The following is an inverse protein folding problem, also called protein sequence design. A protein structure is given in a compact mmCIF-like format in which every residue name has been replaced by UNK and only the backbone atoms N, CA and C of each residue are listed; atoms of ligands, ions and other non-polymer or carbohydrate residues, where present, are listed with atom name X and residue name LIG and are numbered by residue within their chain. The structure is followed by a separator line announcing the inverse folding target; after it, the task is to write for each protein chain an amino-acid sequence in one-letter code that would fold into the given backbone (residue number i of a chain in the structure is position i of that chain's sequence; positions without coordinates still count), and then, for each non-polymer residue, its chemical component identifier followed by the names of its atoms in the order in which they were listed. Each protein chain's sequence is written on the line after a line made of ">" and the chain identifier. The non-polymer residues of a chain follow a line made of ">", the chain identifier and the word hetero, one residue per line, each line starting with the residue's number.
data_IF_898155274947
#
_entry.id   IF_898155274947
#
_cell.length_a   1.000
_cell.length_b   1.000
_cell.length_c   1.000
_cell.angle_alpha   90.00
_cell.angle_beta   90.00
_cell.angle_gamma   90.00
#
_symmetry.space_group_name_H-M   'P 1'
#
loop_
_entity.id
_entity.type
_entity.pdbx_description
1 polymer ?
#
# COMPACT_ATOMS: atom_id res chain seq x y z
N UNK A 1 3.19 3.88 10.71
CA UNK A 1 2.69 3.79 9.45
C UNK A 1 1.89 2.73 8.70
N UNK A 2 1.11 3.67 8.34
CA UNK A 2 -0.25 2.34 7.98
C UNK A 2 -0.26 2.19 6.69
N UNK A 3 -0.37 0.58 6.27
CA UNK A 3 -0.85 -0.07 5.20
C UNK A 3 -2.22 -0.24 5.13
N UNK A 4 -2.41 -0.14 3.48
CA UNK A 4 -3.90 0.21 3.44
C UNK A 4 -3.74 -0.52 2.18
N UNK A 5 -4.82 -1.71 2.00
CA UNK A 5 -4.94 -2.18 0.53
C UNK A 5 -6.49 -3.11 0.69
N UNK A 6 -6.61 -3.19 -0.49
CA UNK A 6 -8.43 -3.93 -0.59
C UNK A 6 -8.07 -5.41 -0.38
N UNK A 7 -6.74 -6.16 -0.50
CA UNK A 7 -6.24 -7.06 -0.33
C UNK A 7 -6.05 -7.23 1.27
N UNK A 8 -7.38 -7.42 2.12
CA UNK A 8 -6.62 -7.14 3.57
C UNK A 8 -5.71 -8.50 4.74
N UNK A 9 -6.35 -9.68 4.11
CA UNK A 9 -5.59 -11.03 4.57
C UNK A 9 -4.03 -10.61 4.39
N UNK A 10 -3.60 -10.39 2.96
CA UNK A 10 -2.12 -10.24 2.41
C UNK A 10 -1.50 -8.88 3.03
N UNK A 11 -2.33 -7.96 3.51
CA UNK A 11 -1.86 -6.53 4.09
C UNK A 11 -1.56 -6.90 5.67
N UNK A 12 -2.32 -7.14 6.18
CA UNK A 12 -2.35 -7.91 7.57
C UNK A 12 -1.32 -9.08 7.42
N UNK A 13 -1.05 -9.25 6.70
CA UNK A 13 0.60 -10.53 7.01
C UNK A 13 1.18 -9.81 6.90
N UNK A 14 1.47 -8.83 5.65
CA UNK A 14 2.38 -8.11 5.54
C UNK A 14 2.56 -7.20 6.50
N UNK A 15 1.32 -6.94 7.40
CA UNK A 15 1.82 -5.79 8.48
C UNK A 15 2.59 -6.47 9.51
N UNK A 16 2.20 -7.85 9.94
CA UNK A 16 2.42 -8.94 10.73
C UNK A 16 4.14 -9.02 11.00
N UNK A 17 4.41 -9.63 9.61
CA UNK A 17 6.03 -9.68 9.28
C UNK A 17 6.71 -8.45 9.45
N UNK A 18 6.15 -7.07 9.15
CA UNK A 18 6.97 -6.19 9.25
C UNK A 18 7.24 -6.27 10.85
N UNK A 19 6.43 -6.66 11.79
CA UNK A 19 6.22 -5.99 13.33
C UNK A 19 7.12 -7.22 14.21
N UNK A 20 7.22 -8.31 13.70
CA UNK A 20 7.55 -9.11 13.65
C UNK A 20 9.11 -9.18 13.81
N UNK A 21 9.77 -8.45 12.63
CA UNK A 21 10.80 -8.13 12.26
C UNK A 21 11.62 -6.42 12.96
N UNK A 22 10.75 -5.51 13.72
CA UNK A 22 10.53 -4.47 14.37
C UNK A 22 11.45 -4.24 15.21
N UNK A 23 12.01 -5.80 16.28
CA UNK A 23 12.79 -5.61 17.34
C UNK A 23 14.79 -5.47 16.82
N UNK A 24 15.06 -5.66 15.16
CA UNK A 24 15.99 -5.10 14.73
C UNK A 24 16.07 -4.06 13.93
N UNK A 25 15.31 -3.43 14.21
CA UNK A 25 15.16 -1.81 12.88
C UNK A 25 15.90 -0.77 14.18
N UNK A 26 16.63 0.26 13.50
CA UNK A 26 17.40 0.77 14.13
C UNK A 26 16.74 2.08 15.29
N UNK A 27 15.45 2.14 14.97
CA UNK A 27 14.32 3.02 15.39
C UNK A 27 13.58 2.15 15.45
N UNK A 28 12.05 2.61 16.57
CA UNK A 28 10.75 2.02 16.75
C UNK A 28 10.29 2.57 15.71
N UNK A 29 9.58 1.66 15.14
CA UNK A 29 7.99 1.84 14.14
C UNK A 29 6.52 1.41 14.52
N UNK A 30 5.74 2.09 14.56
CA UNK A 30 4.49 1.60 14.38
C UNK A 30 4.00 1.56 13.27
N UNK A 31 3.91 0.43 12.93
CA UNK A 31 3.23 -0.69 11.13
C UNK A 31 1.94 -1.15 11.93
N UNK A 32 1.18 -0.92 11.45
CA UNK A 32 -0.65 -1.58 11.55
C UNK A 32 -1.67 -1.59 9.70
N UNK A 33 -2.28 -2.37 9.58
CA UNK A 33 -3.49 -2.44 8.51
C UNK A 33 -4.28 -1.67 9.19
N UNK A 34 -4.62 -0.01 8.22
CA UNK A 34 -5.71 0.72 8.59
C UNK A 34 -6.93 0.96 7.14
N UNK A 35 -7.15 1.53 7.38
CA UNK A 35 -7.87 2.68 6.21
C UNK A 35 -7.85 3.65 5.98
N UNK A 36 -8.89 4.22 5.16
CA UNK A 36 -8.48 5.60 4.34
C UNK A 36 -8.51 6.58 5.43
N UNK A 37 -9.48 6.97 6.96
CA UNK A 37 -9.65 7.43 7.65
C UNK A 37 -8.47 7.59 8.63
N UNK A 38 -7.20 6.63 8.78
CA UNK A 38 -6.00 6.94 9.31
C UNK A 38 -5.22 7.53 8.61
N UNK A 39 -5.46 8.21 6.93
CA UNK A 39 -4.77 9.13 6.25
C UNK A 39 -4.80 10.82 7.27
N UNK A 40 -6.12 10.85 8.00
CA UNK A 40 -6.16 12.24 8.16
C UNK A 40 -5.08 13.10 8.48
N UNK A 41 -4.38 12.34 9.57
CA UNK A 41 -3.18 13.36 9.78
C UNK A 41 -1.83 12.83 9.23
N UNK A 42 -1.56 11.66 8.36
CA UNK A 42 -0.36 11.48 7.72
C UNK A 42 0.39 12.69 7.15
N UNK A 43 1.51 12.38 7.59
CA UNK A 43 2.74 13.22 7.14
C UNK A 43 2.75 13.51 5.20
N UNK A 44 2.60 11.78 4.84
CA UNK A 44 2.86 11.50 3.38
C UNK A 44 2.00 10.41 3.21
N UNK A 45 1.29 10.39 2.07
CA UNK A 45 0.88 9.16 1.39
C UNK A 45 1.12 8.65 0.23
N UNK A 46 1.92 7.59 0.07
CA UNK A 46 2.65 6.91 -0.59
C UNK A 46 1.88 5.70 -1.81
N UNK A 47 1.32 6.00 -2.34
CA UNK A 47 0.40 5.48 -3.68
C UNK A 47 1.38 4.35 -4.69
N UNK A 48 1.37 2.92 -4.11
CA UNK A 48 1.70 1.84 -4.89
C UNK A 48 0.73 1.23 -5.23
N UNK A 49 -0.35 1.35 -5.32
CA UNK A 49 -1.48 0.39 -5.88
C UNK A 49 -1.83 1.00 -7.37
N UNK A 50 -1.91 0.07 -8.10
CA UNK A 50 -2.22 0.14 -9.39
C UNK A 50 -2.57 -0.91 -10.38
N UNK A 51 -2.71 -1.03 -11.63
CA UNK A 51 -2.43 -2.16 -12.71
C UNK A 51 -1.19 -2.74 -12.88
N UNK A 52 -0.70 -3.35 -13.36
CA UNK A 52 0.61 -3.54 -13.99
C UNK A 52 0.62 -3.79 -15.61
N UNK A 53 0.93 -3.31 -16.18
CA UNK A 53 0.83 -3.80 -17.70
C UNK A 53 0.75 -4.45 -18.07
N UNK A 54 -0.10 -5.25 -19.39
CA UNK A 54 -0.06 -6.51 -19.85
C UNK A 54 0.81 -6.38 -21.03
N UNK A 55 1.17 -7.85 -21.31
CA UNK A 55 1.80 -7.96 -22.92
C UNK A 55 0.99 -7.57 -24.09
N UNK A 56 1.39 -6.56 -24.66
CA UNK A 56 0.69 -6.26 -26.15
C UNK A 56 -0.14 -4.94 -25.76
N UNK A 57 -0.45 -4.44 -24.40
CA UNK A 57 -1.30 -3.47 -23.98
C UNK A 57 -0.59 -1.63 -24.28
N UNK A 58 -1.18 -1.68 -24.38
CA UNK A 58 -0.71 0.51 -24.69
C UNK A 58 -0.61 1.33 -23.71
N UNK A 59 0.88 2.35 -23.91
CA UNK A 59 0.32 3.41 -22.37
C UNK A 59 -0.57 3.99 -22.18
N UNK A 60 -1.54 4.33 -23.04
CA UNK A 60 -2.69 4.51 -22.89
C UNK A 60 -3.71 3.98 -22.48
N UNK A 61 -3.58 2.91 -22.88
CA UNK A 61 -4.86 1.67 -22.38
C UNK A 61 -4.18 1.52 -21.15
N UNK A 62 -3.40 1.57 -20.63
CA UNK A 62 -3.12 1.23 -18.70
C UNK A 62 -3.25 2.55 -18.19
N UNK A 63 -3.01 3.59 -19.05
CA UNK A 63 -3.47 4.88 -18.35
C UNK A 63 -5.15 5.31 -17.86
N UNK A 64 -5.23 4.64 -19.20
CA UNK A 64 -7.21 5.04 -18.98
C UNK A 64 -7.58 4.26 -17.69
N UNK A 65 -7.30 2.86 -17.34
CA UNK A 65 -7.58 1.84 -16.54
C UNK A 65 -7.16 2.88 -15.18
N UNK A 66 -5.60 2.87 -14.83
CA UNK A 66 -5.39 3.67 -13.70
C UNK A 66 -6.16 5.02 -13.26
N UNK A 67 -6.64 5.84 -14.06
CA UNK A 67 -7.88 7.23 -13.54
C UNK A 67 -9.01 6.96 -13.13
N UNK A 68 -9.18 5.69 -13.50
CA UNK A 68 -10.90 5.37 -13.14
C UNK A 68 -10.46 4.75 -11.72
N UNK A 69 -9.40 4.33 -10.84
CA UNK A 69 -9.07 3.96 -9.56
C UNK A 69 -8.26 4.84 -8.74
N UNK A 70 -7.93 6.53 -9.17
CA UNK A 70 -7.69 6.92 -8.34
C UNK A 70 -8.27 8.07 -8.26
#
# INVERSE_FOLDING_TARGET
>A
MVVIDLNQDKAMGDVMDLNHGKAFAPHPVNTWYGDYEDCKDADIVCICAGANQKPGETRLDLVEKKFKYI
#
